data_IF_266241411518
#
_entry.id   IF_266241411518
#
_cell.length_a   1.000
_cell.length_b   1.000
_cell.length_c   1.000
_cell.angle_alpha   90.00
_cell.angle_beta   90.00
_cell.angle_gamma   90.00
#
_symmetry.space_group_name_H-M   'P 1'
#
loop_
_entity.id
_entity.type
_entity.pdbx_description
1 polymer ?
#
# COMPACT_ATOMS: atom_id res chain seq x y z
N UNK A 1 -8.13 -20.31 24.41
CA UNK A 1 -8.13 -19.42 24.15
C UNK A 1 -6.48 -19.02 23.94
N UNK A 2 -6.50 -17.87 22.57
CA UNK A 2 -5.20 -17.29 22.25
C UNK A 2 -5.06 -16.32 22.93
N UNK A 3 -3.64 -15.93 23.53
CA UNK A 3 -3.68 -14.57 24.25
C UNK A 3 -3.09 -13.91 23.00
N UNK A 4 -4.08 -12.66 22.42
CA UNK A 4 -4.23 -11.60 21.68
C UNK A 4 -3.23 -11.10 22.55
N UNK A 5 -1.87 -10.07 22.05
CA UNK A 5 -1.39 -9.46 22.59
C UNK A 5 -2.04 -7.63 22.20
N UNK A 6 -2.87 -7.06 22.88
CA UNK A 6 -3.50 -5.81 22.55
C UNK A 6 -2.53 -4.51 22.25
N UNK A 7 -1.28 -4.69 22.68
CA UNK A 7 -0.24 -3.42 22.94
C UNK A 7 0.67 -3.87 21.80
N UNK A 8 0.44 -4.20 21.09
CA UNK A 8 1.15 -3.64 19.13
C UNK A 8 0.71 -2.90 18.29
N UNK A 9 -0.83 -2.74 18.06
CA UNK A 9 -1.63 -2.08 17.73
C UNK A 9 -1.78 -0.89 18.28
N UNK A 10 -1.41 -0.64 19.44
CA UNK A 10 -1.68 0.91 20.28
C UNK A 10 -0.06 1.46 20.01
N UNK A 11 1.03 0.97 20.05
CA UNK A 11 1.85 1.61 19.62
C UNK A 11 2.37 2.16 17.91
N UNK A 12 1.83 1.15 16.96
CA UNK A 12 1.44 1.77 15.56
C UNK A 12 0.68 3.27 15.56
N UNK A 13 -0.31 2.82 16.23
CA UNK A 13 -1.79 4.40 16.24
C UNK A 13 -1.30 5.23 16.58
N UNK A 14 -0.40 5.18 17.57
CA UNK A 14 0.29 6.34 18.13
C UNK A 14 1.34 7.02 17.85
N UNK A 15 2.51 5.81 17.24
CA UNK A 15 3.25 6.26 16.95
C UNK A 15 3.71 6.74 15.07
N UNK A 16 2.85 6.21 14.38
CA UNK A 16 2.69 6.54 12.73
C UNK A 16 2.06 7.95 12.92
N UNK A 17 1.19 8.32 13.13
CA UNK A 17 0.97 9.55 13.22
C UNK A 17 1.89 10.70 13.75
N UNK A 18 2.08 10.14 14.92
CA UNK A 18 3.47 11.32 15.33
C UNK A 18 4.41 11.72 14.77
N UNK A 19 4.82 10.28 13.96
CA UNK A 19 6.25 10.33 12.92
C UNK A 19 5.79 11.52 11.39
N UNK A 20 4.35 10.84 10.62
CA UNK A 20 3.92 11.57 9.76
C UNK A 20 3.42 13.37 10.03
N UNK A 21 3.01 13.50 11.04
CA UNK A 21 2.83 15.55 11.76
C UNK A 21 4.14 15.66 12.06
N UNK A 22 4.85 15.33 12.85
CA UNK A 22 6.06 15.68 12.89
C UNK A 22 7.29 15.86 11.91
N UNK A 23 7.01 14.91 10.67
CA UNK A 23 8.17 15.10 9.47
C UNK A 23 7.28 16.15 8.78
N UNK A 24 6.31 16.42 8.42
CA UNK A 24 5.51 17.10 7.49
C UNK A 24 5.78 18.42 8.46
N UNK A 25 5.40 18.79 9.24
CA UNK A 25 5.10 19.69 10.19
C UNK A 25 6.90 20.91 9.91
N UNK A 26 8.00 19.77 10.46
CA UNK A 26 9.61 19.96 10.63
C UNK A 26 9.59 20.50 9.50
N UNK A 27 9.17 19.60 7.76
CA UNK A 27 9.90 19.41 6.52
C UNK A 27 8.85 21.23 5.86
N UNK A 28 7.45 21.43 6.46
CA UNK A 28 7.21 22.75 6.01
C UNK A 28 8.16 24.31 6.98
N UNK A 29 8.11 23.63 8.50
CA UNK A 29 9.26 25.13 9.35
C UNK A 29 10.49 25.05 8.16
N UNK A 30 11.13 24.10 7.95
CA UNK A 30 12.59 24.33 7.62
C UNK A 30 12.28 25.08 5.88
N UNK A 31 11.41 24.04 5.33
CA UNK A 31 11.30 24.74 4.03
C UNK A 31 10.72 26.57 3.92
N UNK A 32 10.16 26.96 5.03
CA UNK A 32 9.31 28.14 4.92
C UNK A 32 10.51 29.41 5.61
N UNK A 33 11.48 28.52 6.43
CA UNK A 33 12.85 29.52 7.08
C UNK A 33 12.35 30.37 7.90
N UNK A 34 11.31 30.17 8.35
CA UNK A 34 10.35 31.21 9.36
C UNK A 34 11.03 31.46 10.92
N UNK A 35 12.00 30.80 10.87
CA UNK A 35 13.30 30.29 11.97
C UNK A 35 14.69 30.85 11.84
N UNK A 36 14.64 30.31 10.68
CA UNK A 36 16.03 31.11 10.40
C UNK A 36 16.52 29.75 9.61
N UNK A 37 17.53 29.19 9.07
CA UNK A 37 18.96 28.19 8.55
C UNK A 37 20.01 27.53 9.15
N UNK A 38 20.10 28.60 10.41
CA UNK A 38 21.07 28.59 11.48
C UNK A 38 21.02 27.42 12.08
N UNK A 39 22.05 27.51 13.42
CA UNK A 39 21.66 26.21 14.17
C UNK A 39 20.48 26.65 15.20
N UNK A 40 19.96 27.68 15.74
CA UNK A 40 19.19 28.03 16.60
C UNK A 40 17.71 27.95 15.88
N UNK A 41 17.71 28.52 14.87
CA UNK A 41 16.41 27.52 14.06
C UNK A 41 16.17 26.63 13.81
N UNK A 42 17.02 26.22 13.13
CA UNK A 42 16.52 24.21 13.38
C UNK A 42 16.35 23.99 14.56
N UNK A 43 16.78 23.95 15.91
CA UNK A 43 16.31 23.66 17.13
C UNK A 43 14.70 24.09 17.12
N UNK A 44 14.67 25.10 17.00
CA UNK A 44 13.06 25.85 17.20
C UNK A 44 12.08 24.78 16.21
N UNK A 45 13.00 24.94 14.99
CA UNK A 45 11.97 23.83 13.91
C UNK A 45 11.74 22.49 14.58
N UNK A 46 12.58 21.60 15.01
CA UNK A 46 12.54 20.84 15.82
C UNK A 46 11.07 20.36 16.98
N UNK A 47 11.61 21.71 17.78
CA UNK A 47 11.21 21.83 19.56
C UNK A 47 9.53 22.33 18.84
N UNK A 48 9.17 22.99 17.59
CA UNK A 48 7.88 23.50 17.76
C UNK A 48 7.14 22.20 16.61
N UNK A 49 8.08 21.31 15.81
CA UNK A 49 7.44 20.13 15.24
C UNK A 49 6.79 19.10 16.06
N UNK A 50 7.57 18.86 17.40
CA UNK A 50 7.66 17.74 18.29
C UNK A 50 6.79 18.43 18.87
N UNK A 51 6.30 19.56 19.07
CA UNK A 51 5.02 20.00 20.43
C UNK A 51 3.88 19.72 19.47
N UNK A 52 3.80 20.47 18.17
CA UNK A 52 2.69 19.64 17.53
C UNK A 52 2.48 18.31 16.88
N UNK A 53 3.42 17.64 16.75
CA UNK A 53 2.94 15.98 16.53
C UNK A 53 2.61 15.48 17.48
N UNK A 54 3.04 15.37 19.17
CA UNK A 54 2.49 15.07 20.28
C UNK A 54 0.66 15.67 20.27
N UNK A 55 1.18 16.62 20.50
CA UNK A 55 -0.73 17.74 20.15
C UNK A 55 -1.36 16.66 19.32
N UNK A 56 -1.28 16.78 18.35
CA UNK A 56 -1.69 15.95 17.35
C UNK A 56 -2.06 14.83 17.44
N UNK A 57 -1.06 13.77 17.58
CA UNK A 57 -0.87 12.27 18.28
C UNK A 57 -2.11 12.04 19.12
N UNK A 58 -2.12 13.17 20.35
CA UNK A 58 -3.40 12.79 21.70
C UNK A 58 -4.57 12.88 20.73
N UNK A 59 -4.69 14.34 19.64
CA UNK A 59 -6.16 14.33 18.95
C UNK A 59 -7.09 13.20 18.47
N UNK A 60 -8.27 13.12 19.20
CA UNK A 60 -9.22 11.89 18.32
C UNK A 60 -9.64 11.98 16.93
N UNK A 61 -9.21 13.13 16.56
CA UNK A 61 -9.46 13.89 14.85
C UNK A 61 -8.77 12.82 14.29
N UNK A 62 -7.14 12.10 14.54
CA UNK A 62 -6.56 11.74 13.64
C UNK A 62 -6.55 10.28 13.76
N UNK A 63 -6.93 9.87 14.36
CA UNK A 63 -7.48 8.20 14.46
C UNK A 63 -7.83 7.46 13.27
N UNK A 64 -8.93 8.22 12.75
CA UNK A 64 -9.18 7.92 11.21
C UNK A 64 -8.45 7.50 10.06
N UNK A 65 -7.69 9.03 10.55
CA UNK A 65 -6.67 9.09 9.24
C UNK A 65 -5.33 8.28 9.62
N UNK A 66 -4.72 8.13 10.67
CA UNK A 66 -4.16 6.43 11.09
C UNK A 66 -4.54 5.51 10.58
N UNK A 67 -6.03 5.09 11.00
CA UNK A 67 -6.20 3.83 10.71
C UNK A 67 -6.55 3.56 8.85
N UNK A 68 -6.75 4.72 8.31
CA UNK A 68 -6.93 4.71 7.24
C UNK A 68 -5.44 4.25 6.44
N UNK A 69 -4.38 4.78 6.88
CA UNK A 69 -2.74 4.89 6.41
C UNK A 69 -2.30 3.31 6.67
N UNK A 70 -2.78 2.93 8.07
CA UNK A 70 -1.98 1.49 8.82
C UNK A 70 -3.13 0.32 7.79
N UNK A 71 -4.52 0.48 7.38
CA UNK A 71 -4.69 -0.18 6.74
C UNK A 71 -4.27 -0.45 5.18
N UNK A 72 -4.15 0.54 4.44
CA UNK A 72 -3.98 1.03 3.39
C UNK A 72 -2.29 0.39 3.01
N UNK A 73 -1.53 0.74 3.91
CA UNK A 73 0.46 0.39 3.79
C UNK A 73 0.20 -1.31 4.22
N UNK A 74 -0.64 -1.47 5.02
CA UNK A 74 -0.46 -2.95 5.64
C UNK A 74 -1.36 -4.00 4.25
N UNK A 75 -2.03 -3.52 3.33
CA UNK A 75 -2.84 -4.15 2.20
C UNK A 75 -1.70 -3.88 1.42
N UNK A 76 -0.96 -2.89 0.90
CA UNK A 76 0.11 -2.54 0.42
C UNK A 76 1.39 -3.48 0.04
N UNK A 77 1.75 -3.73 1.50
CA UNK A 77 2.83 -4.58 1.72
C UNK A 77 2.64 -6.23 1.26
N UNK A 78 1.44 -6.30 1.38
CA UNK A 78 0.62 -7.94 1.48
C UNK A 78 0.89 -7.82 -0.23
N UNK A 79 0.38 -7.11 -0.49
CA UNK A 79 0.39 -6.75 -2.49
C UNK A 79 1.76 -6.71 -2.85
N UNK A 80 2.15 -5.43 -2.52
CA UNK A 80 3.85 -6.06 -3.28
C UNK A 80 4.28 -7.53 -3.10
N UNK A 81 4.63 -7.70 -1.62
CA UNK A 81 4.92 -9.26 -1.69
C UNK A 81 4.66 -9.98 -2.32
N UNK A 82 3.19 -10.21 -2.55
CA UNK A 82 2.37 -11.10 -3.68
C UNK A 82 2.81 -10.71 -5.03
N UNK A 83 2.73 -9.59 -5.28
CA UNK A 83 3.95 -9.87 -6.71
C UNK A 83 5.22 -10.18 -7.08
N UNK A 84 5.85 -9.61 -5.91
CA UNK A 84 7.04 -10.18 -5.62
C UNK A 84 7.18 -11.46 -5.93
N UNK A 85 6.32 -12.37 -5.25
CA UNK A 85 6.46 -13.83 -5.26
C UNK A 85 6.15 -14.11 -6.34
N UNK A 86 4.69 -13.50 -7.04
CA UNK A 86 4.35 -14.30 -8.39
C UNK A 86 5.80 -13.78 -9.13
N UNK A 87 5.91 -13.08 -9.47
CA UNK A 87 7.10 -12.42 -10.53
C UNK A 87 8.79 -13.90 -10.17
N UNK A 88 8.49 -13.57 -9.19
CA UNK A 88 9.86 -14.96 -8.44
C UNK A 88 9.37 -16.50 -9.02
N UNK A 89 8.11 -16.98 -9.06
CA UNK A 89 7.67 -18.56 -9.62
C UNK A 89 7.79 -18.09 -10.78
N UNK A 90 7.18 -16.86 -11.80
CA UNK A 90 7.27 -16.90 -13.27
C UNK A 90 8.57 -16.57 -13.60
N UNK A 91 9.98 -16.00 -13.04
CA UNK A 91 11.26 -16.29 -13.14
C UNK A 91 11.74 -17.56 -13.41
N UNK A 92 11.11 -18.39 -12.17
CA UNK A 92 11.58 -19.97 -11.88
C UNK A 92 11.02 -20.72 -13.43
N UNK A 93 9.75 -20.20 -13.63
CA UNK A 93 9.45 -21.18 -14.96
C UNK A 93 9.88 -20.70 -16.33
N UNK A 94 10.54 -19.69 -16.49
CA UNK A 94 10.73 -19.22 -17.61
C UNK A 94 12.29 -19.74 -17.80
N UNK A 95 13.09 -19.50 -16.91
CA UNK A 95 14.46 -20.30 -16.29
C UNK A 95 14.08 -21.82 -16.69
N UNK A 96 13.11 -22.77 -16.72
CA UNK A 96 13.16 -24.31 -16.56
C UNK A 96 12.39 -24.39 -18.11
N UNK A 97 11.91 -23.60 -18.85
CA UNK A 97 11.09 -23.67 -19.74
C UNK A 97 11.71 -22.78 -21.22
N UNK A 98 12.39 -22.12 -21.01
CA UNK A 98 13.57 -21.83 -21.78
C UNK A 98 13.02 -20.84 -22.75
N UNK A 99 12.05 -20.26 -22.73
CA UNK A 99 11.53 -19.16 -23.32
C UNK A 99 12.25 -17.82 -23.80
N UNK A 100 12.64 -17.75 -24.44
CA UNK A 100 13.26 -16.51 -25.19
C UNK A 100 13.04 -15.20 -24.51
N UNK A 101 13.87 -13.97 -24.41
CA UNK A 101 13.76 -12.85 -24.44
C UNK A 101 12.83 -12.20 -24.39
N UNK A 102 11.42 -12.23 -23.82
CA UNK A 102 10.28 -11.11 -23.81
C UNK A 102 10.08 -9.69 -23.49
N UNK A 103 9.99 -9.00 -24.67
CA UNK A 103 10.27 -7.83 -25.15
C UNK A 103 9.54 -7.19 -24.02
N UNK A 104 10.41 -6.45 -23.29
CA UNK A 104 10.01 -5.46 -22.00
C UNK A 104 8.70 -4.30 -22.44
N UNK A 105 9.24 -3.88 -23.43
CA UNK A 105 8.88 -2.49 -23.91
C UNK A 105 6.78 -2.67 -24.03
N UNK A 106 6.40 -3.49 -24.39
CA UNK A 106 4.63 -3.34 -24.46
C UNK A 106 4.39 -4.08 -22.80
N UNK A 107 5.30 -4.51 -22.02
CA UNK A 107 4.86 -5.49 -20.67
C UNK A 107 4.88 -4.13 -19.88
N UNK A 108 5.63 -2.90 -20.17
CA UNK A 108 5.73 -1.76 -19.05
C UNK A 108 5.27 -0.77 -18.88
N UNK A 109 4.11 -0.64 -19.86
CA UNK A 109 2.39 0.20 -20.36
C UNK A 109 1.59 -0.63 -19.33
N UNK A 110 1.29 -1.86 -19.78
CA UNK A 110 0.60 -2.89 -19.06
C UNK A 110 0.57 -3.27 -17.52
N UNK A 111 2.34 -2.69 -16.63
CA UNK A 111 2.60 -3.26 -15.65
C UNK A 111 2.21 -1.78 -15.14
N UNK A 112 2.48 -0.95 -15.52
CA UNK A 112 2.03 0.73 -14.94
C UNK A 112 0.44 0.73 -15.22
N UNK A 113 -0.24 0.15 -15.69
CA UNK A 113 -1.60 0.48 -15.96
C UNK A 113 -2.05 -0.55 -14.61
N UNK A 114 -1.45 -1.26 -14.56
CA UNK A 114 -1.86 -2.78 -13.57
C UNK A 114 -1.81 -2.42 -12.47
N UNK A 115 -0.31 -1.67 -11.66
CA UNK A 115 -0.39 -0.84 -10.29
C UNK A 115 -0.92 0.28 -10.38
N UNK A 116 -1.74 1.28 -11.03
CA UNK A 116 -2.49 2.35 -11.06
C UNK A 116 -3.57 1.41 -10.71
N UNK A 117 -4.44 0.51 -11.02
CA UNK A 117 -5.57 0.36 -10.96
C UNK A 117 -5.21 -0.75 -9.60
N UNK A 118 -4.30 -1.27 -9.42
CA UNK A 118 -4.23 -1.90 -8.12
C UNK A 118 -4.42 -0.68 -6.98
N UNK A 119 -3.78 0.38 -6.96
CA UNK A 119 -3.23 1.68 -6.39
C UNK A 119 -4.94 2.07 -5.70
N UNK A 120 -5.03 2.04 -7.30
CA UNK A 120 -6.96 2.91 -6.85
C UNK A 120 -7.75 1.99 -6.34
N UNK A 121 -7.75 0.30 -6.12
CA UNK A 121 -8.54 -0.49 -5.49
C UNK A 121 -8.09 -0.74 -4.39
N UNK A 122 -6.52 -0.39 -3.96
CA UNK A 122 -5.98 -0.46 -2.63
C UNK A 122 -6.76 0.96 -1.94
N UNK A 123 -6.63 2.04 -2.41
CA UNK A 123 -7.02 3.00 -1.84
C UNK A 123 -8.82 2.92 -1.28
N UNK A 124 -9.72 2.93 -2.26
CA UNK A 124 -11.39 2.60 -1.78
C UNK A 124 -11.04 1.02 -1.06
N UNK A 125 -10.46 0.31 -0.85
CA UNK A 125 -10.54 -0.55 0.18
C UNK A 125 -10.29 -0.64 1.28
N UNK A 126 -9.53 0.26 1.58
CA UNK A 126 -8.52 0.95 3.22
C UNK A 126 -9.92 2.21 3.52
N UNK A 127 -10.68 2.50 2.48
CA UNK A 127 -11.41 3.26 2.97
C UNK A 127 -11.21 4.95 2.93
N UNK A 128 -10.61 4.91 1.71
CA UNK A 128 -9.82 6.41 1.38
C UNK A 128 -11.46 7.43 0.82
N UNK A 129 -12.39 6.56 0.63
CA UNK A 129 -13.65 7.60 0.57
C UNK A 129 -14.32 8.19 1.48
N UNK A 130 -14.08 7.36 2.45
CA UNK A 130 -14.60 7.58 3.92
C UNK A 130 -13.95 9.31 4.62
N UNK A 131 -12.39 9.11 3.78
CA UNK A 131 -11.91 10.76 4.34
C UNK A 131 -12.21 11.20 3.58
N UNK A 132 -12.19 11.33 2.18
CA UNK A 132 -12.80 12.58 1.65
C UNK A 132 -14.18 13.24 1.69
N UNK A 133 -15.29 11.97 1.75
CA UNK A 133 -16.96 12.32 1.83
C UNK A 133 -17.17 11.84 3.22
N UNK A 134 -16.99 12.83 3.97
CA UNK A 134 -17.66 12.18 5.62
C UNK A 134 -19.74 11.76 5.03
N UNK A 135 -19.66 10.33 5.31
CA UNK A 135 -21.18 10.27 5.28
C UNK A 135 -21.40 9.13 4.04
N UNK A 136 -20.57 9.12 3.36
CA UNK A 136 -20.39 8.04 2.04
C UNK A 136 -19.80 6.52 2.99
N UNK A 137 -20.98 5.89 3.81
CA UNK A 137 -20.55 4.40 4.70
C UNK A 137 -19.72 4.07 3.22
N UNK A 138 -18.45 3.04 3.66
CA UNK A 138 -17.51 2.43 2.94
C UNK A 138 -18.86 1.57 1.71
N UNK A 139 -18.41 1.70 0.53
CA UNK A 139 -18.75 0.66 -0.48
C UNK A 139 -17.56 -0.52 0.53
N UNK A 140 -18.56 -1.39 1.05
CA UNK A 140 -18.38 -2.67 1.54
C UNK A 140 -19.40 -3.70 0.24
N UNK A 141 -18.43 -3.47 -0.60
CA UNK A 141 -18.14 -4.68 -1.61
C UNK A 141 -18.43 -6.18 -0.88
N UNK A 142 -19.08 -6.63 -0.48
CA UNK A 142 -19.37 -7.07 0.79
C UNK A 142 -18.08 -7.93 1.38
N UNK A 143 -17.72 -7.67 2.50
CA UNK A 143 -16.17 -7.47 3.09
C UNK A 143 -15.54 -8.85 2.58
N UNK A 144 -14.62 -7.43 1.45
CA UNK A 144 -13.72 -9.20 1.03
C UNK A 144 -12.36 -8.92 2.21
N UNK A 145 -12.78 -9.83 3.19
CA UNK A 145 -12.16 -10.49 3.73
C UNK A 145 -11.55 -11.12 3.04
N UNK A 146 -9.81 -10.31 3.41
CA UNK A 146 -8.82 -11.32 2.99
C UNK A 146 -8.55 -12.38 3.69
N UNK A 147 -9.32 -12.94 3.43
CA UNK A 147 -9.60 -14.74 3.98
C UNK A 147 -8.40 -15.09 2.81
N UNK A 148 -7.97 -16.47 4.13
CA UNK A 148 -6.88 -17.29 2.78
C UNK A 148 -7.32 -17.53 1.29
N UNK A 149 -8.91 -17.65 1.28
CA UNK A 149 -9.68 -18.05 0.71
C UNK A 149 -9.84 -17.05 -0.60
N UNK A 150 -9.57 -15.56 -0.46
CA UNK A 150 -9.64 -14.52 -1.07
C UNK A 150 -8.34 -14.53 -2.02
N UNK A 151 -7.19 -14.53 -1.63
CA UNK A 151 -6.50 -14.67 -2.11
C UNK A 151 -6.16 -16.22 -3.00
N UNK A 152 -6.51 -17.19 -2.31
CA UNK A 152 -6.40 -18.16 -3.08
C UNK A 152 -7.03 -18.19 -4.12
N UNK A 153 -8.74 -17.75 -4.65
CA UNK A 153 -9.47 -17.49 -5.30
C UNK A 153 -9.27 -16.17 -6.55
N UNK A 154 -8.25 -15.25 -6.29
CA UNK A 154 -7.58 -14.34 -7.18
C UNK A 154 -6.34 -15.21 -7.96
N UNK A 155 -5.44 -15.88 -6.79
CA UNK A 155 -4.18 -16.82 -7.46
C UNK A 155 -5.07 -17.43 -8.54
N UNK A 156 -5.90 -18.49 -8.14
CA UNK A 156 -6.79 -19.25 -9.10
C UNK A 156 -7.34 -18.84 -10.07
N UNK A 157 -7.69 -17.78 -10.70
CA UNK A 157 -8.32 -16.46 -11.61
C UNK A 157 -7.04 -16.49 -12.39
N UNK A 158 -6.63 -15.79 -12.07
CA UNK A 158 -4.83 -15.44 -12.21
C UNK A 158 -4.38 -16.74 -12.94
N UNK A 159 -4.23 -17.82 -12.17
CA UNK A 159 -3.23 -19.00 -13.04
C UNK A 159 -4.20 -19.42 -14.05
N UNK A 160 -6.24 -19.47 -13.75
CA UNK A 160 -7.34 -20.21 -15.05
C UNK A 160 -6.80 -19.18 -16.16
N UNK A 161 -6.51 -17.33 -16.03
CA UNK A 161 -6.27 -16.81 -17.17
C UNK A 161 -5.04 -16.82 -17.70
N UNK A 162 -3.79 -17.44 -16.57
CA UNK A 162 -2.65 -16.93 -17.49
C UNK A 162 -2.81 -18.85 -18.50
N UNK A 163 -3.44 -20.27 -18.01
CA UNK A 163 -3.33 -21.38 -18.71
C UNK A 163 -4.30 -21.11 -19.93
N UNK A 164 -5.66 -20.31 -20.09
CA UNK A 164 -6.05 -19.81 -20.70
C UNK A 164 -5.62 -19.30 -21.98
N UNK A 165 -4.74 -18.06 -21.11
CA UNK A 165 -3.74 -17.67 -22.54
C UNK A 165 -2.94 -18.05 -23.10
N UNK A 166 -2.30 -19.04 -22.17
CA UNK A 166 -1.25 -19.97 -22.58
C UNK A 166 -1.50 -21.18 -23.60
N UNK A 167 -3.23 -21.61 -23.21
CA UNK A 167 -3.64 -22.42 -24.41
C UNK A 167 -4.10 -21.58 -25.97
N UNK A 168 -4.43 -20.43 -25.75
CA UNK A 168 -4.70 -19.69 -26.93
C UNK A 168 -3.64 -18.91 -27.67
N UNK A 169 -2.52 -18.95 -27.23
CA UNK A 169 -1.12 -18.79 -27.65
C UNK A 169 -0.02 -20.06 -28.10
N UNK A 170 -0.61 -20.97 -27.46
CA UNK A 170 0.22 -22.62 -27.70
C UNK A 170 -0.69 -23.28 -28.84
N UNK A 171 -1.88 -22.97 -28.67
CA UNK A 171 -2.55 -23.39 -29.89
C UNK A 171 -2.65 -23.47 -31.66
N UNK A 172 -1.36 -21.92 -31.70
CA UNK A 172 -1.22 -21.01 -33.00
C UNK A 172 -0.35 -21.78 -33.91
N UNK A 173 -0.05 -23.16 -34.28
CA UNK A 173 1.50 -23.37 -35.20
C UNK A 173 0.65 -24.93 -35.75
N UNK A 174 -0.14 -24.96 -36.37
CA UNK A 174 0.25 -26.33 -37.38
C UNK A 174 -0.86 -25.88 -38.32
N UNK A 175 -0.68 -24.96 -39.70
CA UNK A 175 -0.42 -25.02 -41.02
C UNK A 175 0.50 -24.02 -41.77
#
# INVERSE_FOLDING_TARGET
MAFVFPYQSELFEFYLPFLIVFSVVYALLAKSKIFGTDKPGKVANLVISLGFALYVAASPFVKPFVNFLTVYFGQGVVVILTIVLVLMMFALFIGVTGFGEIKFEKAGKFIAGTVIIIGILLFLSSGGLNLVFPGISNITWGTLVINEGTIAAIIMILVTVGIIVFLMTGGGEKK
#
